data_IF_303805476391
#
_entry.id   IF_303805476391
#
_cell.length_a   1.000
_cell.length_b   1.000
_cell.length_c   1.000
_cell.angle_alpha   90.00
_cell.angle_beta   90.00
_cell.angle_gamma   90.00
#
_symmetry.space_group_name_H-M   'P 1'
#
loop_
_entity.id
_entity.type
_entity.pdbx_description
1 polymer ?
#
# COMPACT_ATOMS: atom_id res chain seq x y z
N UNK A 1 -4.84 77.63 -42.84
CA UNK A 1 -3.94 77.24 -41.91
C UNK A 1 -4.83 76.18 -41.53
N UNK A 2 -5.10 75.24 -41.45
CA UNK A 2 -6.26 73.93 -41.15
C UNK A 2 -4.61 73.10 -40.73
N UNK A 3 -4.87 73.17 -39.14
CA UNK A 3 -4.02 71.76 -38.46
C UNK A 3 -4.63 70.68 -38.31
N UNK A 4 -4.28 69.67 -38.66
CA UNK A 4 -4.94 68.26 -38.42
C UNK A 4 -3.79 67.64 -37.18
N UNK A 5 -4.79 67.18 -35.90
CA UNK A 5 -4.34 66.63 -35.12
C UNK A 5 -4.28 65.29 -35.58
N UNK A 6 -3.17 64.36 -35.81
CA UNK A 6 -3.26 62.82 -35.49
C UNK A 6 -3.41 62.47 -33.80
N UNK A 7 -4.53 61.71 -33.84
CA UNK A 7 -4.61 60.87 -32.61
C UNK A 7 -4.10 59.45 -32.75
N UNK A 8 -2.71 59.46 -32.08
CA UNK A 8 -2.44 58.28 -32.15
C UNK A 8 -3.12 57.07 -30.89
N UNK A 9 -3.98 56.09 -31.36
CA UNK A 9 -4.33 55.00 -30.44
C UNK A 9 -3.44 54.15 -29.72
N UNK A 10 -2.58 54.19 -29.18
CA UNK A 10 -2.03 52.73 -28.52
C UNK A 10 -2.91 51.95 -27.93
N UNK A 11 -2.41 51.08 -28.54
CA UNK A 11 -3.16 49.58 -28.08
C UNK A 11 -2.32 48.97 -27.30
N UNK A 12 -3.21 48.97 -25.95
CA UNK A 12 -1.99 48.19 -24.87
C UNK A 12 -2.86 46.51 -24.89
N UNK A 13 -1.59 45.55 -25.57
CA UNK A 13 -1.55 44.11 -25.58
C UNK A 13 -1.38 43.93 -24.45
N UNK A 14 -2.65 43.37 -23.13
CA UNK A 14 -2.50 42.95 -21.94
C UNK A 14 -2.19 41.47 -22.31
N UNK A 15 -0.89 41.07 -22.27
CA UNK A 15 -0.07 39.88 -21.91
C UNK A 15 -0.94 38.99 -21.20
N UNK A 16 -2.05 38.56 -20.92
CA UNK A 16 -2.53 37.28 -20.28
C UNK A 16 -1.02 36.16 -19.39
N UNK A 17 -0.88 36.45 -18.39
CA UNK A 17 -0.06 35.82 -17.75
C UNK A 17 -1.04 34.46 -17.73
N UNK A 18 -0.53 33.05 -17.81
CA UNK A 18 -1.38 32.06 -17.69
C UNK A 18 -1.48 31.95 -16.33
N UNK A 19 -2.79 31.74 -15.88
CA UNK A 19 -2.80 31.51 -14.38
C UNK A 19 -2.39 30.06 -14.01
N UNK A 20 -1.27 29.87 -13.21
CA UNK A 20 -1.01 28.38 -12.72
C UNK A 20 -2.02 27.91 -11.88
N UNK A 21 -3.01 26.93 -13.11
CA UNK A 21 -3.56 25.94 -12.28
C UNK A 21 -3.40 25.54 -10.76
N UNK A 22 -3.99 25.76 -9.67
CA UNK A 22 -3.82 25.35 -8.58
C UNK A 22 -3.43 23.72 -8.37
N UNK A 23 -2.19 23.13 -7.42
CA UNK A 23 -2.25 21.94 -7.38
C UNK A 23 -3.28 21.10 -6.74
N UNK A 24 -3.59 20.33 -7.41
CA UNK A 24 -4.71 19.40 -6.96
C UNK A 24 -4.60 18.91 -5.62
N UNK A 25 -5.44 18.70 -5.18
CA UNK A 25 -5.00 18.52 -3.67
C UNK A 25 -5.93 16.85 -3.22
N UNK A 26 -5.13 15.85 -2.87
CA UNK A 26 -5.29 14.79 -2.60
C UNK A 26 -4.64 14.07 -1.61
N UNK A 27 -6.10 13.44 -0.79
CA UNK A 27 -5.78 12.68 0.47
C UNK A 27 -5.58 11.43 0.64
N UNK A 28 -4.25 10.47 0.71
CA UNK A 28 -3.73 9.13 0.78
C UNK A 28 -3.56 9.05 2.04
N UNK A 29 -4.36 7.12 2.26
CA UNK A 29 -4.14 6.89 3.34
C UNK A 29 -2.96 5.56 3.30
N UNK A 30 -2.08 5.85 4.17
CA UNK A 30 -1.00 4.55 4.32
C UNK A 30 -0.93 4.03 5.73
N UNK A 31 -0.13 2.93 5.58
CA UNK A 31 0.31 2.22 7.01
C UNK A 31 2.12 2.40 6.94
N UNK A 32 2.74 2.06 8.04
CA UNK A 32 3.65 1.95 8.74
C UNK A 32 4.35 1.09 7.42
N UNK A 33 4.07 0.17 6.56
CA UNK A 33 4.69 -0.53 5.73
C UNK A 33 5.81 -0.04 4.63
N UNK A 34 6.67 -0.96 4.75
CA UNK A 34 8.26 -0.46 4.02
C UNK A 34 8.11 -0.26 2.57
N UNK A 35 7.36 -1.05 1.78
CA UNK A 35 6.69 -0.36 0.72
C UNK A 35 6.03 0.23 0.03
N UNK A 36 5.35 0.97 1.07
CA UNK A 36 4.89 2.58 0.82
C UNK A 36 5.83 3.80 0.94
N UNK A 37 6.90 3.45 1.40
CA UNK A 37 7.87 4.36 1.61
C UNK A 37 8.28 5.31 0.29
N UNK A 38 8.27 4.71 -0.69
CA UNK A 38 8.52 5.93 -1.79
C UNK A 38 7.29 7.04 -2.57
N UNK A 39 5.86 6.32 -1.54
CA UNK A 39 5.10 7.34 -1.67
C UNK A 39 5.17 8.63 -0.63
N UNK A 40 6.20 8.43 0.21
CA UNK A 40 6.70 10.07 1.23
C UNK A 40 7.79 10.03 0.41
N UNK A 41 8.69 9.53 -0.19
CA UNK A 41 9.77 10.02 -1.24
C UNK A 41 9.18 11.12 -1.86
N UNK A 42 8.23 10.61 -2.84
CA UNK A 42 7.59 11.53 -4.07
C UNK A 42 6.90 12.82 -3.62
N UNK A 43 6.67 12.95 -1.91
CA UNK A 43 6.05 13.82 -0.99
C UNK A 43 7.09 14.33 -1.13
N UNK A 44 7.96 13.95 0.09
CA UNK A 44 9.36 15.10 0.84
C UNK A 44 10.66 15.61 -0.44
N UNK A 45 10.59 14.74 -1.61
CA UNK A 45 11.34 15.26 -2.92
C UNK A 45 10.69 16.22 -3.39
N UNK A 46 9.29 16.66 -3.13
CA UNK A 46 8.87 17.73 -3.61
C UNK A 46 8.14 16.87 -5.60
N UNK A 47 8.64 15.85 -5.48
CA UNK A 47 7.87 15.19 -6.60
C UNK A 47 6.04 15.23 -7.21
N UNK A 48 5.71 15.33 -6.04
CA UNK A 48 4.06 14.99 -6.31
C UNK A 48 3.83 17.02 -6.65
N UNK A 49 4.29 17.55 -5.87
CA UNK A 49 3.90 19.31 -6.01
C UNK A 49 4.86 19.73 -7.56
N UNK A 50 5.72 19.65 -7.76
CA UNK A 50 6.22 19.07 -9.17
C UNK A 50 5.54 18.65 -10.52
N UNK A 51 4.54 17.17 -9.91
CA UNK A 51 3.79 17.02 -10.94
C UNK A 51 2.27 17.70 -10.90
N UNK A 52 2.24 18.69 -10.14
CA UNK A 52 0.76 19.79 -10.04
C UNK A 52 -0.29 19.09 -9.04
N UNK A 53 0.54 18.60 -7.92
CA UNK A 53 -0.17 17.08 -6.92
C UNK A 53 0.19 18.34 -5.54
N UNK A 54 -1.00 18.49 -4.89
CA UNK A 54 -0.89 18.74 -3.18
C UNK A 54 -1.18 17.62 -2.21
N UNK A 55 0.01 16.35 -2.33
CA UNK A 55 -0.60 15.36 -1.58
C UNK A 55 -0.44 15.42 -0.44
N UNK A 56 -1.43 15.65 0.97
CA UNK A 56 -1.85 15.02 2.03
C UNK A 56 -1.72 13.47 2.43
N UNK A 57 -0.03 12.77 2.82
CA UNK A 57 -0.35 11.60 3.26
C UNK A 57 -1.03 11.34 4.99
N UNK A 58 -1.85 10.14 5.17
CA UNK A 58 -2.39 10.54 6.08
C UNK A 58 -1.82 8.97 6.83
N UNK A 59 -1.10 8.10 7.99
CA UNK A 59 -0.92 6.96 8.76
C UNK A 59 -2.60 6.80 9.18
N UNK A 60 -3.24 5.77 8.77
CA UNK A 60 -4.43 5.13 8.94
C UNK A 60 -4.54 3.68 9.11
N UNK A 61 -4.88 3.05 10.35
CA UNK A 61 -4.72 1.57 10.13
C UNK A 61 -5.78 1.28 9.21
N UNK A 62 -4.95 -0.19 9.00
CA UNK A 62 -6.07 -0.84 7.39
C UNK A 62 -7.02 -0.95 7.49
N UNK A 63 -7.77 -1.38 8.56
CA UNK A 63 -8.68 -1.93 8.97
C UNK A 63 -9.51 -0.28 9.12
N UNK A 64 -9.20 0.84 9.03
CA UNK A 64 -10.10 1.82 9.30
C UNK A 64 -9.96 2.37 7.72
N UNK A 65 -9.24 2.29 7.04
CA UNK A 65 -8.78 3.45 5.45
C UNK A 65 -9.54 3.30 4.99
N UNK A 66 -10.78 2.34 4.45
CA UNK A 66 -11.91 2.51 3.80
C UNK A 66 -13.28 3.18 4.21
N UNK A 67 -12.87 3.55 5.93
CA UNK A 67 -13.96 4.33 6.36
C UNK A 67 -13.49 6.12 5.57
N UNK A 68 -12.16 5.80 6.27
CA UNK A 68 -11.59 7.48 5.67
C UNK A 68 -12.18 8.06 4.28
N UNK A 69 -12.05 6.42 3.17
CA UNK A 69 -12.36 6.86 1.83
C UNK A 69 -13.97 7.06 1.38
N UNK A 70 -14.53 6.03 2.44
CA UNK A 70 -16.20 6.36 2.68
C UNK A 70 -16.89 7.98 2.73
N UNK A 71 -16.08 8.38 4.15
CA UNK A 71 -16.26 9.89 4.29
C UNK A 71 -15.65 10.32 3.46
N UNK A 72 -15.04 10.20 2.46
CA UNK A 72 -14.25 11.53 1.27
C UNK A 72 -13.21 12.22 2.45
N UNK A 73 -12.72 11.93 3.60
CA UNK A 73 -11.29 12.24 4.29
C UNK A 73 -10.59 12.21 3.39
N UNK A 74 -10.43 10.90 2.97
CA UNK A 74 -9.20 10.34 1.34
C UNK A 74 -9.27 10.33 0.03
N UNK A 75 -8.97 10.41 -1.00
CA UNK A 75 -9.43 10.25 -1.98
C UNK A 75 -8.82 8.70 -2.85
N UNK A 76 -7.65 8.76 -2.23
CA UNK A 76 -7.33 7.24 -2.10
C UNK A 76 -6.04 6.63 -1.37
N UNK A 77 -5.69 5.62 -1.78
CA UNK A 77 -4.95 4.91 -0.61
C UNK A 77 -3.91 4.16 -1.15
N UNK A 78 -3.17 3.26 -0.61
CA UNK A 78 -2.21 2.07 -0.41
C UNK A 78 -2.74 1.04 0.25
N UNK A 79 -2.98 -0.02 -0.38
CA UNK A 79 -2.82 -1.57 0.27
C UNK A 79 -3.23 -2.62 -0.70
N UNK A 80 -3.30 -3.79 -0.25
CA UNK A 80 -2.83 -4.69 -0.54
C UNK A 80 -4.23 -5.25 -1.83
N UNK A 81 -4.60 -6.29 -3.07
CA UNK A 81 -5.18 -6.48 -3.81
C UNK A 81 -6.43 -7.27 -2.93
N UNK A 82 -6.17 -8.04 -1.91
CA UNK A 82 -6.96 -8.84 -1.28
C UNK A 82 -8.10 -7.90 -0.37
N UNK A 83 -7.92 -7.04 0.17
CA UNK A 83 -7.98 -5.87 0.87
C UNK A 83 -9.04 -4.61 -0.15
N UNK A 84 -8.56 -4.33 -1.02
CA UNK A 84 -9.59 -3.52 -2.64
C UNK A 84 -10.89 -4.57 -2.86
N UNK A 85 -10.49 -5.77 -2.73
CA UNK A 85 -11.61 -6.53 -3.10
C UNK A 85 -12.28 -6.87 -1.82
N UNK A 86 -12.10 -6.93 -0.62
CA UNK A 86 -12.91 -6.85 0.45
C UNK A 86 -13.37 -5.83 0.80
N UNK A 87 -13.17 -4.17 0.29
CA UNK A 87 -13.47 -2.74 0.53
C UNK A 87 -14.89 -2.53 -0.29
N UNK A 88 -14.62 -3.68 -1.89
CA UNK A 88 -15.43 -3.17 -2.87
C UNK A 88 -16.64 -4.03 -2.99
N UNK A 89 -16.34 -5.22 -2.16
CA UNK A 89 -17.18 -6.22 -1.95
C UNK A 89 -18.78 -6.15 -0.86
N UNK A 90 -17.54 -4.71 0.32
CA UNK A 90 -18.78 -4.68 1.33
C UNK A 90 -18.87 -3.16 0.94
N UNK A 91 -19.05 -3.00 0.03
CA UNK A 91 -19.94 -1.18 -0.45
C UNK A 91 -18.95 0.03 -0.29
N UNK A 92 -17.72 0.03 -0.29
CA UNK A 92 -16.84 0.90 -0.74
C UNK A 92 -15.65 0.91 -2.07
N UNK A 93 -16.18 1.26 -2.82
CA UNK A 93 -16.50 1.46 -4.24
C UNK A 93 -14.84 2.03 -4.78
N UNK A 94 -14.05 1.56 -5.10
CA UNK A 94 -12.55 1.72 -5.21
C UNK A 94 -12.21 0.76 -6.72
N UNK A 95 -10.98 1.92 -7.41
CA UNK A 95 -9.96 1.15 -8.33
C UNK A 95 -8.52 1.02 -8.06
N UNK A 96 -8.23 0.16 -8.35
CA UNK A 96 -6.24 0.11 -8.25
C UNK A 96 -6.00 0.62 -9.16
N UNK A 97 -4.83 1.36 -9.39
CA UNK A 97 -4.40 2.37 -10.75
C UNK A 97 -3.00 2.16 -11.37
N UNK A 98 -1.91 1.47 -9.81
CA UNK A 98 -1.09 0.72 -10.20
C UNK A 98 -0.43 -0.25 -8.70
N UNK A 99 0.69 -0.78 -9.52
CA UNK A 99 1.16 -2.09 -8.25
C UNK A 99 1.92 -1.00 -7.41
N UNK A 100 2.49 -1.08 -6.44
CA UNK A 100 3.18 -0.40 -5.41
C UNK A 100 4.88 -1.36 -5.54
N UNK A 101 4.26 -2.55 -4.46
CA UNK A 101 5.51 -3.66 -4.41
C UNK A 101 4.87 -4.86 -4.18
N UNK A 102 5.67 -5.98 -4.38
CA UNK A 102 5.34 -7.41 -4.06
C UNK A 102 6.23 -7.46 -3.02
N UNK A 103 5.66 -8.30 -1.49
CA UNK A 103 6.45 -8.87 -0.39
C UNK A 103 7.57 -9.74 -0.91
N UNK A 104 8.57 -9.83 -0.35
CA UNK A 104 9.56 -10.82 -0.54
C UNK A 104 9.99 -11.50 0.48
N UNK A 105 9.66 -11.88 1.20
CA UNK A 105 10.25 -12.29 2.71
C UNK A 105 9.39 -11.06 3.64
N UNK A 106 9.02 -9.86 3.42
CA UNK A 106 8.43 -8.90 3.78
C UNK A 106 7.27 -9.20 5.28
N UNK A 107 6.81 -9.67 4.69
CA UNK A 107 5.42 -9.95 5.47
C UNK A 107 6.17 -11.81 6.06
N UNK A 108 5.34 -12.25 7.63
CA UNK A 108 5.84 -13.04 8.28
C UNK A 108 5.05 -13.70 9.03
N UNK A 109 4.97 -14.73 9.16
CA UNK A 109 4.37 -15.62 10.59
C UNK A 109 5.42 -15.81 11.24
N UNK A 110 5.62 -15.75 13.01
CA UNK A 110 6.71 -15.72 13.80
C UNK A 110 6.08 -16.74 14.42
N UNK A 111 6.80 -17.55 15.55
CA UNK A 111 6.27 -18.40 16.37
C UNK A 111 7.58 -18.63 17.75
N UNK A 112 6.85 -19.33 18.72
CA UNK A 112 7.89 -19.56 19.65
C UNK A 112 8.80 -20.79 19.22
N UNK A 113 9.94 -20.75 20.27
CA UNK A 113 10.85 -21.48 19.49
C UNK A 113 10.53 -22.73 19.69
N UNK A 114 9.12 -23.72 20.21
CA UNK A 114 9.24 -24.78 20.49
C UNK A 114 7.74 -25.04 19.33
N UNK A 115 7.13 -24.35 18.69
CA UNK A 115 6.57 -24.80 17.22
C UNK A 115 7.36 -25.40 16.05
N UNK A 116 6.95 -26.39 15.75
CA UNK A 116 8.00 -26.84 14.48
C UNK A 116 7.42 -26.60 13.30
N UNK A 117 6.00 -26.40 13.08
CA UNK A 117 5.26 -26.46 11.97
C UNK A 117 4.04 -25.35 12.06
N UNK A 118 3.56 -25.04 10.77
CA UNK A 118 2.60 -24.10 11.28
C UNK A 118 1.08 -24.82 11.53
N UNK A 119 1.20 -26.58 11.22
CA UNK A 119 0.06 -27.61 11.57
C UNK A 119 0.26 -27.54 13.11
N UNK A 120 1.12 -26.90 14.21
CA UNK A 120 1.04 -26.55 15.22
C UNK A 120 0.54 -25.55 16.01
N UNK A 121 -0.04 -24.53 14.84
CA UNK A 121 -0.57 -23.48 15.63
C UNK A 121 -1.98 -24.38 16.09
N UNK A 122 -2.61 -25.14 15.87
CA UNK A 122 -4.51 -25.00 16.23
C UNK A 122 -4.34 -25.43 17.95
N UNK A 123 -5.17 -24.71 18.09
CA UNK A 123 -5.63 -24.58 19.49
C UNK A 123 -4.45 -22.96 20.46
N UNK A 124 -3.60 -22.92 19.50
CA UNK A 124 -2.82 -21.56 20.08
C UNK A 124 -3.24 -20.03 20.04
N UNK A 125 -3.01 -18.94 20.20
CA UNK A 125 -3.22 -17.48 20.29
C UNK A 125 -1.97 -17.00 19.15
N UNK A 126 -2.77 -16.61 18.06
CA UNK A 126 -1.91 -15.77 16.68
C UNK A 126 -2.23 -14.59 17.02
N UNK A 127 -1.60 -13.76 17.14
CA UNK A 127 -1.50 -12.05 16.91
C UNK A 127 -2.08 -11.83 15.28
N UNK A 128 -2.75 -11.50 14.82
CA UNK A 128 -2.71 -10.43 13.53
C UNK A 128 -3.69 -9.31 13.80
N UNK A 129 -3.70 -8.76 12.42
CA UNK A 129 -4.76 -7.36 12.32
C UNK A 129 -5.92 -8.05 11.89
N UNK A 130 -6.91 -6.96 12.53
CA UNK A 130 -8.91 -7.60 12.37
C UNK A 130 -8.68 -7.66 11.22
N UNK A 131 -10.04 -8.63 10.77
CA UNK A 131 -10.71 -9.57 9.76
C UNK A 131 -10.76 -8.63 7.96
N UNK A 132 -10.46 -8.90 7.18
CA UNK A 132 -10.57 -7.90 6.18
C UNK A 132 -8.85 -7.14 5.60
N UNK A 133 -8.20 -7.44 6.75
CA UNK A 133 -6.78 -6.83 6.71
C UNK A 133 -5.70 -8.11 5.45
N UNK A 134 -4.74 -7.21 5.59
CA UNK A 134 -3.48 -8.63 5.02
C UNK A 134 -3.01 -9.32 5.50
N UNK A 135 -2.53 -8.63 7.08
CA UNK A 135 -2.06 -9.77 8.37
C UNK A 135 -3.17 -11.33 8.40
N UNK A 136 -4.28 -10.54 8.63
CA UNK A 136 -5.65 -11.53 8.73
C UNK A 136 -5.62 -12.70 7.26
N UNK A 137 -5.81 -11.73 6.33
CA UNK A 137 -5.59 -12.48 4.94
C UNK A 137 -4.24 -13.76 5.06
N UNK A 138 -3.49 -13.35 5.51
CA UNK A 138 -2.20 -14.22 5.02
C UNK A 138 -2.27 -14.92 6.09
N UNK A 139 -2.50 -14.71 7.42
CA UNK A 139 -2.42 -15.89 8.16
C UNK A 139 -3.73 -16.98 8.02
N UNK A 140 -4.84 -16.92 7.10
CA UNK A 140 -5.97 -17.37 6.83
C UNK A 140 -5.49 -18.39 5.60
N UNK A 141 -4.46 -17.35 4.83
CA UNK A 141 -3.79 -18.04 3.96
C UNK A 141 -2.46 -19.28 3.43
N UNK A 142 -1.52 -19.13 5.04
CA UNK A 142 -1.03 -19.61 5.36
C UNK A 142 -1.37 -21.02 6.10
N UNK A 143 -2.39 -21.09 6.90
CA UNK A 143 -3.23 -21.65 7.67
C UNK A 143 -3.81 -23.07 6.71
N UNK A 144 -4.81 -22.55 5.81
CA UNK A 144 -5.38 -23.10 4.65
C UNK A 144 -4.09 -23.84 3.79
N UNK A 145 -2.89 -23.50 3.75
CA UNK A 145 -1.91 -24.46 2.61
C UNK A 145 -1.23 -25.51 3.80
N UNK A 146 -1.61 -24.93 5.25
CA UNK A 146 -1.10 -26.12 6.04
C UNK A 146 -2.34 -26.98 6.21
N UNK A 147 -3.78 -27.28 6.05
CA UNK A 147 -4.89 -28.12 6.60
C UNK A 147 -5.44 -27.42 7.70
N UNK A 148 -5.26 -26.11 7.87
CA UNK A 148 -5.46 -25.58 9.09
C UNK A 148 -6.77 -24.33 8.51
N UNK A 149 -7.50 -23.65 9.36
CA UNK A 149 -8.61 -22.43 9.02
C UNK A 149 -7.88 -21.40 10.23
N UNK A 150 -8.47 -20.01 10.01
CA UNK A 150 -8.69 -19.10 11.04
C UNK A 150 -9.25 -19.86 12.32
N UNK A 151 -10.44 -20.59 12.29
CA UNK A 151 -11.20 -21.43 13.43
C UNK A 151 -10.53 -22.14 14.18
N UNK A 152 -9.43 -22.72 13.58
CA UNK A 152 -8.73 -23.91 14.09
C UNK A 152 -7.14 -22.61 15.56
N UNK A 153 -7.48 -21.62 15.15
CA UNK A 153 -6.41 -21.21 15.76
C UNK A 153 -7.65 -19.74 16.81
N UNK A 154 -6.65 -18.96 18.11
CA UNK A 154 -7.57 -17.83 18.60
C UNK A 154 -6.63 -17.00 18.29
N UNK A 155 -7.72 -15.85 17.13
CA UNK A 155 -7.26 -14.55 16.68
C UNK A 155 -6.82 -13.76 17.87
N UNK A 156 -5.93 -13.20 18.00
CA UNK A 156 -5.62 -11.41 18.89
C UNK A 156 -5.77 -10.71 18.20
N UNK A 157 -6.77 -9.46 17.50
CA UNK A 157 -6.88 -8.27 16.66
C UNK A 157 -5.66 -7.59 17.51
N UNK A 158 -4.45 -6.95 16.60
CA UNK A 158 -3.36 -6.75 16.96
C UNK A 158 -2.52 -5.84 15.90
N UNK A 159 -2.14 -4.63 15.55
CA UNK A 159 -1.62 -3.84 14.68
C UNK A 159 -0.48 -4.49 14.29
N UNK A 160 0.34 -4.13 13.25
CA UNK A 160 1.70 -5.56 12.96
C UNK A 160 2.70 -4.75 13.77
N UNK A 161 3.15 -3.58 14.14
CA UNK A 161 3.57 -3.01 15.01
C UNK A 161 3.25 -3.33 16.83
N UNK A 162 2.05 -3.96 17.00
CA UNK A 162 1.85 -4.09 18.21
C UNK A 162 1.75 -5.62 18.55
N UNK A 163 1.86 -6.34 17.25
CA UNK A 163 1.64 -7.80 17.18
C UNK A 163 3.04 -8.24 17.23
N UNK A 164 3.80 -7.95 16.72
CA UNK A 164 5.56 -8.06 17.13
C UNK A 164 6.22 -7.55 18.89
N UNK A 165 5.52 -6.47 18.91
CA UNK A 165 5.75 -6.02 20.67
C UNK A 165 5.41 -7.24 21.63
N UNK A 166 4.07 -7.09 21.32
CA UNK A 166 3.19 -8.51 21.78
C UNK A 166 3.77 -9.76 21.86
N UNK A 167 4.32 -10.30 20.79
CA UNK A 167 4.88 -11.75 20.36
C UNK A 167 6.49 -12.14 21.51
N UNK A 168 7.44 -10.58 21.20
CA UNK A 168 8.74 -10.00 21.77
C UNK A 168 8.28 -10.60 23.41
N UNK A 169 7.57 -9.87 23.53
CA UNK A 169 7.20 -9.63 25.65
C UNK A 169 6.35 -11.10 25.87
N UNK A 170 6.02 -12.50 25.08
CA UNK A 170 5.24 -13.22 25.59
C UNK A 170 3.70 -13.51 25.76
N UNK A 171 3.29 -12.77 24.94
CA UNK A 171 1.44 -12.35 25.14
C UNK A 171 1.19 -13.45 24.06
N UNK A 172 1.52 -13.92 22.74
CA UNK A 172 0.93 -14.67 21.96
C UNK A 172 1.86 -16.05 21.61
N UNK A 173 1.14 -17.25 20.98
CA UNK A 173 2.07 -18.05 20.93
C UNK A 173 2.87 -17.84 19.64
N UNK A 174 2.00 -17.06 18.70
CA UNK A 174 2.55 -16.08 16.84
C UNK A 174 1.71 -15.55 16.82
N UNK A 175 2.46 -14.95 15.64
CA UNK A 175 1.88 -13.75 15.27
C UNK A 175 2.21 -13.46 13.86
N UNK A 176 1.17 -12.55 13.25
CA UNK A 176 1.46 -11.93 11.38
C UNK A 176 1.76 -11.07 11.64
N UNK A 177 3.26 -10.35 11.29
CA UNK A 177 3.67 -8.90 11.50
C UNK A 177 4.49 -8.74 9.93
N UNK A 178 4.92 -7.53 9.03
CA UNK A 178 5.87 -6.94 8.28
C UNK A 178 6.82 -6.21 8.27
N UNK A 179 7.61 -6.52 7.41
CA UNK A 179 9.07 -5.12 7.75
C UNK A 179 8.26 -3.83 7.95
N UNK A 180 8.61 -2.37 8.82
CA UNK A 180 9.94 -2.79 9.60
C UNK A 180 9.85 -3.52 10.89
N UNK A 181 8.76 -4.51 11.03
CA UNK A 181 8.40 -4.45 12.35
C UNK A 181 8.47 -5.94 12.70
N UNK A 182 8.96 -6.39 11.50
CA UNK A 182 9.67 -8.33 11.06
C UNK A 182 11.03 -8.34 11.79
N UNK A 183 11.39 -7.38 11.25
CA UNK A 183 13.09 -7.19 11.94
C UNK A 183 13.22 -7.08 13.67
N UNK A 184 12.24 -6.48 14.14
CA UNK A 184 12.16 -6.89 15.97
C UNK A 184 12.20 -7.77 16.23
N UNK A 185 11.45 -9.15 15.62
CA UNK A 185 11.45 -9.86 15.75
C UNK A 185 12.74 -10.89 15.11
N UNK A 186 13.55 -10.34 14.34
CA UNK A 186 14.54 -11.27 13.77
C UNK A 186 15.51 -10.71 14.81
N UNK A 187 15.63 -9.63 15.74
CA UNK A 187 16.51 -9.24 16.91
C UNK A 187 16.50 -9.85 18.40
N UNK A 188 15.47 -10.57 18.37
CA UNK A 188 15.62 -11.08 19.60
C UNK A 188 14.86 -12.80 19.07
N UNK A 189 16.22 -13.66 18.73
CA UNK A 189 15.58 -15.20 18.80
C UNK A 189 15.89 -16.08 19.69
N UNK A 190 15.74 -15.17 21.02
CA UNK A 190 15.46 -16.36 21.71
C UNK A 190 14.00 -16.01 22.07
N UNK A 191 13.14 -15.78 21.75
CA UNK A 191 12.12 -14.97 21.59
C UNK A 191 11.09 -16.02 21.08
N UNK A 192 12.01 -16.06 19.88
CA UNK A 192 10.98 -17.21 18.79
C UNK A 192 11.75 -17.04 17.47
N UNK A 193 11.09 -17.85 16.68
CA UNK A 193 11.75 -17.50 14.91
C UNK A 193 10.80 -17.25 13.92
N UNK A 194 10.89 -16.79 12.78
CA UNK A 194 10.19 -16.99 11.75
C UNK A 194 10.18 -18.13 10.81
N UNK A 195 8.61 -18.69 11.13
CA UNK A 195 8.69 -20.27 10.34
C UNK A 195 8.33 -20.11 9.10
N UNK A 196 7.01 -19.11 8.47
CA UNK A 196 7.06 -18.52 7.27
C UNK A 196 6.91 -17.20 6.98
N UNK A 197 7.01 -16.90 5.70
CA UNK A 197 7.27 -15.70 5.06
C UNK A 197 6.47 -15.56 3.76
N UNK A 198 6.78 -14.57 3.00
CA UNK A 198 5.67 -14.30 1.46
C UNK A 198 6.91 -14.76 0.40
N UNK A 199 8.15 -15.63 1.17
CA UNK A 199 8.99 -16.35 -0.43
C UNK A 199 8.19 -17.78 -0.19
N UNK A 200 7.89 -18.15 0.97
CA UNK A 200 7.33 -19.66 1.03
C UNK A 200 5.72 -19.13 0.52
N UNK A 201 5.22 -18.42 0.97
CA UNK A 201 3.73 -18.18 0.41
C UNK A 201 3.57 -16.14 0.04
N UNK A 202 3.72 -16.23 -1.27
CA UNK A 202 3.89 -15.61 -2.16
C UNK A 202 2.24 -14.85 -2.70
N UNK A 203 1.56 -14.01 -1.45
CA UNK A 203 0.44 -13.47 -1.63
C UNK A 203 0.32 -11.79 -1.51
N UNK A 204 0.90 -11.63 -0.85
CA UNK A 204 0.99 -10.07 -0.32
C UNK A 204 1.33 -9.26 -1.80
N UNK A 205 0.29 -8.48 -2.34
CA UNK A 205 0.87 -7.54 -3.22
C UNK A 205 0.06 -6.05 -3.31
N UNK A 206 0.84 -4.75 -3.23
CA UNK A 206 0.05 -3.80 -2.79
C UNK A 206 0.23 -2.75 -4.29
N UNK A 207 -1.14 -2.42 -3.94
CA UNK A 207 -1.38 -1.58 -5.09
C UNK A 207 -1.70 -0.24 -4.64
N UNK A 208 -1.80 1.07 -5.68
CA UNK A 208 -2.33 2.29 -5.05
C UNK A 208 -3.89 2.38 -5.69
N UNK A 209 -4.68 2.84 -5.45
CA UNK A 209 -6.18 2.83 -5.36
C UNK A 209 -7.06 4.59 -5.17
N UNK A 210 -8.16 4.36 -6.06
CA UNK A 210 -8.73 6.05 -5.56
C UNK A 210 -10.31 5.17 -5.73
N UNK A 211 -10.91 6.83 -5.11
CA UNK A 211 -12.43 6.40 -5.43
C UNK A 211 -12.70 6.66 -7.23
N UNK A 212 -13.97 6.27 -7.69
CA UNK A 212 -14.06 6.37 -8.64
C UNK A 212 -14.37 7.77 -9.12
N UNK A 213 -15.13 8.27 -8.42
CA UNK A 213 -15.56 9.82 -8.45
C UNK A 213 -13.77 10.61 -8.91
N UNK A 214 -12.90 10.35 -8.13
CA UNK A 214 -11.63 10.92 -8.10
C UNK A 214 -10.86 10.81 -9.29
N UNK A 215 -11.22 9.50 -9.82
CA UNK A 215 -10.39 9.18 -10.92
C UNK A 215 -10.96 9.83 -11.87
N UNK A 216 -12.26 10.01 -12.24
CA UNK A 216 -13.43 10.88 -13.38
C UNK A 216 -13.05 11.99 -13.10
N UNK A 217 -13.40 13.10 -12.12
CA UNK A 217 -13.24 14.25 -12.15
C UNK A 217 -11.71 14.74 -12.46
N UNK A 218 -10.58 13.94 -11.93
CA UNK A 218 -9.36 14.17 -12.03
C UNK A 218 -8.14 13.27 -12.62
N UNK A 219 -8.66 12.79 -14.32
CA UNK A 219 -7.72 11.96 -14.62
C UNK A 219 -6.32 11.80 -14.76
N UNK A 220 -6.11 13.40 -14.93
CA UNK A 220 -4.79 14.32 -15.02
C UNK A 220 -3.90 13.70 -13.88
N UNK A 221 -4.75 14.16 -12.42
CA UNK A 221 -3.81 14.09 -11.24
C UNK A 221 -3.70 12.66 -10.93
N UNK A 222 -4.75 11.71 -11.64
CA UNK A 222 -4.49 10.12 -11.04
C UNK A 222 -3.29 9.71 -11.65
N UNK A 223 -3.24 10.07 -13.11
CA UNK A 223 -2.35 9.70 -14.25
C UNK A 223 -0.75 10.35 -13.08
N UNK A 224 -0.63 12.09 -12.86
CA UNK A 224 0.57 12.24 -12.21
C UNK A 224 0.95 11.60 -10.91
N UNK A 225 0.06 10.86 -9.88
CA UNK A 225 0.28 9.95 -8.79
C UNK A 225 1.17 8.69 -9.18
N UNK A 226 0.19 8.24 -10.79
CA UNK A 226 1.27 7.71 -10.87
C UNK A 226 2.61 7.36 -11.23
N UNK A 227 2.82 8.55 -12.22
CA UNK A 227 4.30 9.25 -12.42
C UNK A 227 5.27 9.24 -11.60
N UNK A 228 4.50 9.86 -10.54
CA UNK A 228 5.35 10.53 -9.16
C UNK A 228 5.76 9.22 -8.67
N UNK A 229 4.74 8.12 -8.70
CA UNK A 229 5.03 6.93 -7.90
C UNK A 229 6.43 6.42 -8.72
N UNK A 230 6.20 6.36 -10.10
CA UNK A 230 7.68 5.99 -10.94
C UNK A 230 8.76 6.70 -10.44
N UNK A 231 8.44 8.20 -10.66
CA UNK A 231 9.91 9.27 -10.90
C UNK A 231 10.75 8.87 -9.49
N UNK A 232 9.82 8.48 -8.30
CA UNK A 232 10.50 8.32 -6.99
C UNK A 232 11.13 7.09 -6.89
N UNK A 233 10.52 6.00 -7.47
CA UNK A 233 11.38 4.69 -7.82
C UNK A 233 13.10 4.70 -8.91
N UNK A 234 12.90 6.24 -9.92
CA UNK A 234 14.43 6.29 -10.77
C UNK A 234 14.96 7.02 -9.47
N UNK A 235 14.16 8.21 -8.72
CA UNK A 235 15.14 9.06 -7.52
C UNK A 235 16.19 7.90 -6.69
N UNK A 236 15.44 6.47 -5.98
CA UNK A 236 15.91 5.59 -5.14
C UNK A 236 17.19 4.96 -6.43
N UNK A 237 16.97 4.30 -7.44
CA UNK A 237 18.01 3.88 -8.53
C UNK A 237 18.93 4.67 -8.68
N UNK A 238 18.75 6.24 -8.59
CA UNK A 238 19.93 7.12 -8.74
C UNK A 238 20.98 7.47 -7.73
N UNK A 239 19.83 7.67 -6.12
CA UNK A 239 20.75 8.15 -4.96
C UNK A 239 20.13 7.45 -3.79
N UNK A 240 20.14 5.98 -3.81
CA UNK A 240 19.27 5.25 -2.68
C UNK A 240 20.09 5.77 -1.30
N UNK A 241 21.21 6.07 -0.88
CA UNK A 241 21.35 6.38 0.30
C UNK A 241 20.88 7.48 0.70
N UNK A 242 19.85 8.77 0.04
CA UNK A 242 19.73 9.82 0.44
C UNK A 242 18.17 9.35 0.04
N UNK A 243 17.65 9.01 -0.93
CA UNK A 243 16.03 8.13 -0.49
C UNK A 243 15.60 7.36 0.54
N UNK A 244 17.16 6.45 1.10
CA UNK A 244 16.27 5.52 2.21
C UNK A 244 16.65 6.53 3.49
N UNK A 245 17.06 7.22 3.80
CA UNK A 245 17.59 8.27 4.83
C UNK A 245 15.80 8.65 4.76
N UNK A 246 15.63 9.93 3.64
CA UNK A 246 14.00 10.14 3.82
C UNK A 246 13.22 9.19 4.02
N UNK A 247 12.94 7.72 3.40
CA UNK A 247 11.95 6.56 3.74
C UNK A 247 11.85 6.28 4.72
N UNK A 248 13.30 6.04 5.37
CA UNK A 248 13.90 5.25 6.83
C UNK A 248 13.25 5.95 7.70
N UNK A 249 13.16 7.42 7.94
CA UNK A 249 12.62 8.47 8.72
C UNK A 249 11.12 8.42 9.00
N UNK A 250 10.36 7.98 8.01
CA UNK A 250 9.07 7.71 7.92
C UNK A 250 8.54 6.55 8.68
N UNK A 251 9.48 5.87 9.07
CA UNK A 251 8.71 4.67 9.34
C UNK A 251 9.99 4.26 11.17
N UNK A 252 10.55 5.28 11.12
CA UNK A 252 11.59 5.37 12.23
C UNK A 252 12.75 4.89 12.08
N UNK A 253 13.29 4.22 11.24
CA UNK A 253 14.35 4.02 10.90
C UNK A 253 15.51 4.86 10.62
N UNK A 254 16.78 4.37 10.51
CA UNK A 254 17.69 5.17 10.02
C UNK A 254 17.55 4.78 8.59
N UNK A 255 18.88 5.49 7.21
CA UNK A 255 18.66 4.73 6.17
C UNK A 255 19.59 3.33 5.84
N UNK A 256 20.26 2.83 6.78
CA UNK A 256 20.83 1.49 6.91
C UNK A 256 19.24 0.48 7.13
N UNK A 257 19.15 0.78 8.45
CA UNK A 257 18.10 0.04 8.97
C UNK A 257 16.80 -0.19 7.86
N UNK A 258 16.32 0.79 6.94
CA UNK A 258 15.68 0.81 6.01
C UNK A 258 15.74 0.14 4.75
N UNK A 259 17.16 0.40 4.00
CA UNK A 259 17.73 -0.59 3.48
C UNK A 259 17.83 -2.12 3.87
N UNK A 260 17.60 -2.26 5.11
CA UNK A 260 17.79 -4.04 5.46
C UNK A 260 16.41 -4.46 5.45
N UNK A 261 15.25 -3.38 5.85
CA UNK A 261 14.26 -4.36 5.51
C UNK A 261 13.61 -3.99 3.92
N UNK A 262 14.11 -3.18 3.36
CA UNK A 262 13.96 -2.88 1.48
C UNK A 262 14.28 -4.45 1.14
N UNK A 263 15.16 -5.24 1.37
CA UNK A 263 15.76 -6.16 0.88
C UNK A 263 14.40 -7.09 0.76
N UNK A 264 13.73 -7.22 1.69
CA UNK A 264 12.75 -8.48 1.40
C UNK A 264 11.34 -7.80 0.66
N UNK A 265 11.30 -7.11 0.17
CA UNK A 265 10.56 -6.14 -0.76
C UNK A 265 10.97 -6.00 -2.49
N UNK A 266 9.96 -6.15 -3.53
CA UNK A 266 10.11 -5.72 -4.46
C UNK A 266 9.86 -4.57 -5.11
N UNK A 267 9.74 -3.26 -4.93
CA UNK A 267 9.03 -2.02 -5.62
C UNK A 267 8.72 -2.16 -7.24
N UNK A 268 7.53 -1.73 -7.85
CA UNK A 268 7.50 -2.08 -9.22
C UNK A 268 7.13 -0.78 -10.07
N UNK A 269 8.38 -1.13 -10.71
CA UNK A 269 8.20 -0.13 -12.11
C UNK A 269 6.85 0.01 -13.16
N UNK A 270 7.28 0.98 -14.34
CA UNK A 270 5.93 0.86 -14.91
C UNK A 270 5.82 -0.68 -16.30
N UNK A 271 7.17 -0.91 -16.47
CA UNK A 271 6.88 -2.40 -17.21
C UNK A 271 6.45 -3.69 -16.58
N UNK A 272 6.99 -3.63 -14.70
CA UNK A 272 6.03 -4.46 -14.07
C UNK A 272 4.79 -4.38 -13.65
N UNK A 273 4.11 -3.18 -13.90
CA UNK A 273 3.21 -3.08 -13.13
C UNK A 273 2.25 -3.09 -14.84
N UNK A 274 2.64 -3.01 -16.08
CA UNK A 274 2.10 -3.64 -17.03
C UNK A 274 1.93 -4.57 -17.29
N UNK A 275 2.76 -5.77 -16.79
CA UNK A 275 2.85 -7.37 -16.87
C UNK A 275 1.63 -7.65 -15.72
N UNK A 276 1.26 -6.96 -14.45
CA UNK A 276 0.63 -6.96 -13.91
C UNK A 276 -0.52 -7.31 -13.61
N UNK A 277 -1.35 -6.39 -14.12
CA UNK A 277 -2.66 -6.07 -14.56
C UNK A 277 -2.90 -6.77 -15.83
N UNK A 278 -1.90 -7.38 -16.98
CA UNK A 278 -2.43 -8.39 -17.61
C UNK A 278 -2.40 -9.41 -17.52
N UNK A 279 -1.97 -10.09 -16.67
CA UNK A 279 -1.71 -11.60 -15.66
C UNK A 279 -1.77 -11.64 -14.28
N UNK A 280 -0.66 -11.13 -14.05
CA UNK A 280 -0.59 -11.52 -12.66
C UNK A 280 -2.10 -11.33 -11.06
N UNK A 281 -2.09 -10.43 -11.43
CA UNK A 281 -3.91 -9.66 -10.97
C UNK A 281 -4.88 -10.16 -11.30
N UNK A 282 -4.82 -10.63 -12.07
CA UNK A 282 -6.29 -11.22 -12.80
C UNK A 282 -6.12 -13.10 -12.01
N UNK A 283 -5.15 -13.45 -12.08
CA UNK A 283 -5.00 -14.99 -11.41
C UNK A 283 -5.21 -14.58 -9.67
N UNK A 284 -4.70 -14.06 -9.10
CA UNK A 284 -4.24 -13.88 -7.80
C UNK A 284 -5.57 -13.22 -6.94
N UNK A 285 -6.73 -11.94 -8.18
CA UNK A 285 -7.89 -11.63 -8.20
C UNK A 285 -8.54 -13.07 -7.55
N UNK A 286 -9.28 -13.78 -8.41
CA UNK A 286 -9.23 -15.11 -8.18
C UNK A 286 -9.59 -15.81 -7.20
N UNK A 287 -8.26 -15.86 -7.03
CA UNK A 287 -7.29 -16.83 -5.73
C UNK A 287 -7.93 -16.28 -4.52
N UNK A 288 -7.83 -15.11 -4.54
CA UNK A 288 -8.13 -14.18 -3.31
C UNK A 288 -9.42 -13.99 -2.90
N UNK A 289 -10.26 -13.79 -3.95
CA UNK A 289 -11.99 -13.90 -3.63
C UNK A 289 -12.45 -15.49 -3.26
N UNK A 290 -11.59 -16.18 -3.76
CA UNK A 290 -12.45 -17.48 -2.96
C UNK A 290 -11.96 -17.80 -1.50
N UNK A 291 -10.79 -17.11 -1.39
CA UNK A 291 -10.29 -17.16 0.43
C UNK A 291 -11.51 -16.92 1.05
N UNK A 292 -11.53 -15.23 0.77
CA UNK A 292 -12.69 -14.33 1.39
C UNK A 292 -13.50 -15.06 1.58
N UNK A 293 -14.53 -15.18 0.49
CA UNK A 293 -15.74 -16.09 0.50
C UNK A 293 -15.96 -17.08 1.13
N UNK A 294 -14.87 -17.99 1.64
CA UNK A 294 -14.60 -18.98 2.01
C UNK A 294 -14.29 -18.75 3.81
N UNK A 295 -13.45 -17.85 4.25
CA UNK A 295 -13.70 -17.02 5.70
C UNK A 295 -14.57 -16.24 6.10
N UNK A 296 -15.41 -15.82 4.88
CA UNK A 296 -16.34 -15.13 5.15
C UNK A 296 -16.50 -13.72 5.22
N UNK A 297 -15.36 -13.05 5.16
CA UNK A 297 -15.19 -11.26 4.58
C UNK A 297 -15.83 -10.40 3.98
N UNK A 298 -16.35 -11.54 2.92
CA UNK A 298 -17.07 -11.04 1.78
C UNK A 298 -18.28 -11.97 1.26
N UNK A 299 -19.48 -11.88 0.59
CA UNK A 299 -20.39 -12.51 0.68
C UNK A 299 -20.55 -13.00 -0.83
N UNK A 300 -20.00 -12.23 -1.97
CA UNK A 300 -19.79 -11.96 -3.29
C UNK A 300 -18.77 -11.65 -3.70
N UNK A 301 -18.46 -11.99 -4.81
CA UNK A 301 -16.91 -11.46 -4.72
C UNK A 301 -17.48 -10.32 -6.14
N UNK A 302 -16.80 -9.65 -6.26
CA UNK A 302 -16.77 -8.21 -6.98
C UNK A 302 -16.37 -8.56 -8.48
N UNK A 303 -16.82 -8.19 -9.49
CA UNK A 303 -16.43 -8.57 -10.50
C UNK A 303 -14.66 -7.73 -10.80
N UNK A 304 -14.22 -8.43 -11.70
CA UNK A 304 -12.71 -7.83 -11.48
C UNK A 304 -12.41 -6.99 -12.70
N UNK A 305 -13.04 -6.12 -13.36
CA UNK A 305 -12.74 -5.78 -14.43
C UNK A 305 -13.64 -4.10 -13.78
N UNK A 306 -14.03 -4.14 -12.27
CA UNK A 306 -14.85 -3.06 -12.03
C UNK A 306 -13.61 -2.88 -10.84
N UNK A 307 -12.71 -3.36 -10.81
CA UNK A 307 -11.57 -3.72 -9.33
C UNK A 307 -10.31 -2.52 -9.81
N UNK A 308 -10.16 -2.37 -11.10
CA UNK A 308 -8.79 -1.70 -11.39
C UNK A 308 -9.42 -0.58 -12.68
N UNK A 309 -8.18 0.19 -12.77
CA UNK A 309 -8.26 1.10 -14.03
C UNK A 309 -6.72 1.13 -14.41
N UNK A 310 -5.81 0.37 -15.45
CA UNK A 310 -4.54 0.15 -15.77
C UNK A 310 -4.20 1.49 -17.01
N UNK A 311 -5.33 2.17 -17.66
CA UNK A 311 -5.08 3.28 -18.30
C UNK A 311 -3.90 4.23 -17.50
N UNK A 312 -4.21 4.25 -16.71
CA UNK A 312 -3.51 5.27 -15.71
C UNK A 312 -1.36 5.12 -15.91
N UNK A 313 -1.33 3.88 -16.49
CA UNK A 313 0.15 3.25 -16.40
C UNK A 313 0.63 3.38 -17.63
N UNK A 314 -0.08 3.88 -18.64
CA UNK A 314 0.29 3.33 -20.06
C UNK A 314 1.72 5.17 -20.62
#
# INVERSE_FOLDING_TARGET
MRSSKLFATIIALAAATPALADDVKVGVGISGWTGFAPLTLAKEAGIFKKNGLDVTIKKIPQKDRHLAIASGDIQCAATTVETWISWNANGVATKQIFQLDKSYGADGMVVRNDVAAIKDLKGKTVAASAPGTSPYFALAWMLKKNGLSVKDVTVVNLEPAAAAQAFVSGQNDAAMTYEPYLSTVRAAPDKGKIIATTLDYPMVMDTFGCTPKFLTENPKAAKALADSYFEALEMIAKDQAKAYEIMGADVKQTGEQFGNSAKYLRWQDKAANQKFFAGDFLTFNKEAADLLLEIGIIKAAPKVEDLFDASFIK
#
